data_IF_452771317611
#
_entry.id   IF_452771317611
#
_cell.length_a   1.000
_cell.length_b   1.000
_cell.length_c   1.000
_cell.angle_alpha   90.00
_cell.angle_beta   90.00
_cell.angle_gamma   90.00
#
_symmetry.space_group_name_H-M   'P 1'
#
loop_
_entity.id
_entity.type
_entity.pdbx_description
1 polymer ?
#
# COMPACT_ATOMS: atom_id res chain seq x y z
N UNK A 1 -49.89 -2.25 -17.03
CA UNK A 1 -48.59 -1.65 -17.05
C UNK A 1 -49.24 -0.86 -18.60
N UNK A 2 -49.96 -1.79 -19.55
CA UNK A 2 -50.39 -1.01 -20.98
C UNK A 2 -50.93 -0.19 -20.96
N UNK A 3 -52.00 0.37 -20.03
CA UNK A 3 -52.99 1.65 -19.75
C UNK A 3 -52.31 2.76 -19.28
N UNK A 4 -51.11 2.43 -19.19
CA UNK A 4 -50.56 4.00 -18.36
C UNK A 4 -49.68 4.68 -19.43
N UNK A 5 -48.80 3.74 -20.44
CA UNK A 5 -48.07 3.90 -21.48
C UNK A 5 -48.96 4.71 -22.49
N UNK A 6 -50.40 4.66 -22.87
CA UNK A 6 -50.91 5.41 -23.93
C UNK A 6 -51.32 6.84 -23.70
N UNK A 7 -51.57 7.30 -22.00
CA UNK A 7 -51.49 8.93 -21.91
C UNK A 7 -50.11 10.17 -21.73
N UNK A 8 -48.94 9.23 -21.28
CA UNK A 8 -48.27 10.01 -21.47
C UNK A 8 -47.48 10.16 -22.76
N UNK A 9 -47.37 11.24 -23.54
CA UNK A 9 -46.50 10.70 -24.52
C UNK A 9 -45.17 10.51 -24.70
N UNK A 10 -44.44 9.69 -25.87
CA UNK A 10 -43.11 8.76 -25.66
C UNK A 10 -41.85 9.37 -26.07
N UNK A 11 -42.17 10.44 -25.09
CA UNK A 11 -40.79 11.31 -24.70
C UNK A 11 -40.81 11.92 -23.60
N UNK A 12 -41.18 11.11 -22.23
CA UNK A 12 -41.10 12.04 -21.21
C UNK A 12 -40.79 11.07 -19.86
N UNK A 13 -41.11 9.62 -20.33
CA UNK A 13 -40.15 8.63 -19.04
C UNK A 13 -39.35 7.45 -19.38
N UNK A 14 -38.37 7.89 -19.83
CA UNK A 14 -37.31 6.84 -19.66
C UNK A 14 -37.32 5.98 -18.42
N UNK A 15 -38.09 4.85 -18.13
CA UNK A 15 -38.40 4.05 -16.52
C UNK A 15 -37.68 3.13 -16.97
N UNK A 16 -36.45 3.49 -17.82
CA UNK A 16 -35.40 2.16 -17.24
C UNK A 16 -34.07 3.14 -16.68
N UNK A 17 -34.24 3.28 -15.40
CA UNK A 17 -32.43 2.53 -15.11
C UNK A 17 -31.95 2.51 -13.50
N UNK A 18 -33.18 2.37 -12.58
CA UNK A 18 -32.23 1.67 -11.53
C UNK A 18 -31.18 0.90 -11.60
N UNK A 19 -31.25 0.11 -12.90
CA UNK A 19 -29.97 -0.65 -12.10
C UNK A 19 -28.69 0.17 -13.01
N UNK A 20 -28.68 1.07 -14.71
CA UNK A 20 -27.12 1.67 -14.10
C UNK A 20 -27.01 3.10 -14.07
N UNK A 21 -27.74 3.43 -13.11
CA UNK A 21 -27.87 4.63 -11.83
C UNK A 21 -26.89 3.75 -10.76
N UNK A 22 -27.31 2.30 -10.74
CA UNK A 22 -27.01 1.57 -9.31
C UNK A 22 -25.07 1.52 -10.23
N UNK A 23 -25.18 1.03 -11.48
CA UNK A 23 -23.50 0.93 -11.90
C UNK A 23 -22.83 2.26 -12.01
N UNK A 24 -23.52 3.11 -12.36
CA UNK A 24 -22.48 4.49 -12.28
C UNK A 24 -22.11 5.01 -11.58
N UNK A 25 -22.77 4.15 -10.08
CA UNK A 25 -22.36 4.79 -9.02
C UNK A 25 -21.30 3.60 -7.95
N UNK A 26 -21.69 2.42 -9.18
CA UNK A 26 -20.97 1.07 -7.98
C UNK A 26 -19.35 1.28 -9.13
N UNK A 27 -19.59 1.06 -10.29
CA UNK A 27 -18.45 1.02 -10.99
C UNK A 27 -17.47 1.94 -10.96
N UNK A 28 -17.53 3.14 -10.48
CA UNK A 28 -16.25 4.06 -9.88
C UNK A 28 -15.62 3.09 -8.89
N UNK A 29 -16.29 2.55 -7.77
CA UNK A 29 -15.79 1.98 -6.27
C UNK A 29 -15.60 1.02 -6.59
N UNK A 30 -16.18 0.16 -7.38
CA UNK A 30 -15.06 -1.33 -8.01
C UNK A 30 -13.93 -0.80 -8.55
N UNK A 31 -13.75 0.14 -9.85
CA UNK A 31 -12.46 0.25 -10.57
C UNK A 31 -11.24 0.75 -9.35
N UNK A 32 -11.92 2.08 -7.92
CA UNK A 32 -11.30 2.66 -7.57
C UNK A 32 -10.42 1.26 -6.30
N UNK A 33 -11.66 0.13 -5.91
CA UNK A 33 -11.32 -0.74 -5.18
C UNK A 33 -9.82 -1.74 -5.70
N UNK A 34 -10.26 -2.07 -6.99
CA UNK A 34 -9.25 -3.01 -7.80
C UNK A 34 -7.62 -2.25 -7.93
N UNK A 35 -8.06 -0.86 -8.19
CA UNK A 35 -6.49 -0.08 -8.29
C UNK A 35 -5.72 -0.21 -6.95
N UNK A 36 -6.26 0.25 -6.36
CA UNK A 36 -5.76 0.11 -5.14
C UNK A 36 -5.07 -1.09 -4.46
N UNK A 37 -5.85 -2.32 -4.72
CA UNK A 37 -5.61 -3.61 -4.34
C UNK A 37 -4.32 -3.99 -5.19
N UNK A 38 -4.69 -3.28 -6.55
CA UNK A 38 -3.20 -4.21 -7.06
C UNK A 38 -2.19 -3.40 -6.93
N UNK A 39 -1.96 -2.32 -6.36
CA UNK A 39 -0.99 -1.28 -5.98
C UNK A 39 -0.27 -1.97 -4.64
N UNK A 40 -1.50 -2.24 -3.50
CA UNK A 40 -0.74 -2.74 -2.81
C UNK A 40 0.11 -4.08 -2.54
N UNK A 41 -0.48 -5.38 -3.81
CA UNK A 41 0.01 -6.01 -3.77
C UNK A 41 1.72 -5.99 -4.65
N UNK A 42 1.62 -5.15 -5.45
CA UNK A 42 2.76 -4.97 -5.80
C UNK A 42 3.98 -4.20 -5.25
N UNK A 43 3.16 -3.17 -4.31
CA UNK A 43 4.36 -2.64 -3.59
C UNK A 43 5.20 -3.61 -2.20
N UNK A 44 4.05 -4.70 -1.82
CA UNK A 44 4.69 -5.77 -1.19
C UNK A 44 5.36 -6.74 -2.04
N UNK A 45 5.31 -7.13 -2.46
CA UNK A 45 6.72 -7.65 -3.86
C UNK A 45 7.54 -7.07 -3.44
N UNK A 46 7.51 -5.82 -4.12
CA UNK A 46 8.71 -4.77 -4.37
C UNK A 46 9.47 -5.25 -3.07
N UNK A 47 8.77 -4.47 -2.18
CA UNK A 47 9.48 -4.42 -0.29
C UNK A 47 10.26 -5.81 -0.62
N UNK A 48 9.37 -6.93 -0.43
CA UNK A 48 9.65 -8.22 -0.28
C UNK A 48 11.46 -8.07 -1.21
N UNK A 49 11.41 -8.04 -2.31
CA UNK A 49 12.51 -8.41 -3.09
C UNK A 49 13.66 -7.41 -2.81
N UNK A 50 13.41 -6.64 -2.53
CA UNK A 50 14.45 -5.28 -2.05
C UNK A 50 14.74 -5.82 -1.05
N UNK A 51 14.15 -6.07 -0.08
CA UNK A 51 14.75 -6.68 1.36
C UNK A 51 15.33 -7.83 1.21
N UNK A 52 15.41 -8.79 0.04
CA UNK A 52 15.85 -10.05 0.27
C UNK A 52 17.11 -10.21 -0.34
N UNK A 53 17.18 -9.01 -1.33
CA UNK A 53 18.56 -8.61 -2.27
C UNK A 53 19.39 -7.87 -1.35
N UNK A 54 18.85 -6.68 -0.36
CA UNK A 54 19.57 -6.11 0.30
C UNK A 54 20.45 -7.33 1.44
N UNK A 55 19.29 -8.06 1.93
CA UNK A 55 20.15 -8.94 3.05
C UNK A 55 21.18 -10.13 2.86
N UNK A 56 20.80 -10.73 1.09
CA UNK A 56 21.92 -11.25 0.50
C UNK A 56 22.56 -10.65 -0.15
N UNK A 57 23.31 -9.53 -0.04
CA UNK A 57 24.11 -8.60 -0.35
C UNK A 57 25.14 -8.35 0.93
N UNK A 58 24.79 -8.18 2.10
CA UNK A 58 25.40 -8.19 2.90
C UNK A 58 25.31 -9.60 4.07
N UNK A 59 25.20 -10.69 3.53
CA UNK A 59 25.15 -11.98 3.80
C UNK A 59 26.43 -12.61 3.36
N UNK A 60 26.52 -12.24 2.16
CA UNK A 60 27.75 -12.75 1.05
C UNK A 60 29.38 -11.75 1.42
N UNK A 61 28.66 -10.50 2.23
CA UNK A 61 30.06 -9.97 2.39
C UNK A 61 30.29 -10.37 3.93
N UNK A 62 29.91 -11.33 4.59
CA UNK A 62 30.13 -12.07 5.60
C UNK A 62 30.67 -13.63 5.75
N UNK A 63 30.65 -14.21 4.49
CA UNK A 63 30.81 -15.74 4.07
C UNK A 63 32.50 -15.71 4.55
N UNK A 64 33.46 -15.09 4.78
CA UNK A 64 34.42 -14.98 5.31
C UNK A 64 34.40 -15.16 6.77
N UNK A 65 33.85 -14.43 7.48
CA UNK A 65 33.51 -14.74 9.34
C UNK A 65 32.78 -15.83 9.55
N UNK A 66 31.67 -16.22 8.68
CA UNK A 66 31.31 -16.83 9.12
C UNK A 66 31.83 -18.52 8.82
N UNK A 67 32.74 -18.46 7.49
CA UNK A 67 33.58 -19.91 7.46
C UNK A 67 34.37 -20.45 8.20
N UNK A 68 34.86 -19.00 8.60
CA UNK A 68 35.67 -18.91 10.03
C UNK A 68 35.29 -19.60 11.21
N UNK A 69 33.79 -19.54 11.73
CA UNK A 69 33.00 -19.42 12.91
C UNK A 69 31.99 -20.88 12.79
N UNK A 70 31.77 -21.42 11.69
CA UNK A 70 32.09 -22.62 11.42
C UNK A 70 33.08 -23.80 11.27
N UNK A 71 34.47 -23.29 11.12
CA UNK A 71 35.37 -23.96 11.85
C UNK A 71 35.56 -23.71 13.03
N UNK A 72 35.46 -22.80 13.92
CA UNK A 72 35.33 -23.28 15.08
C UNK A 72 34.08 -24.43 15.51
N UNK A 73 33.45 -24.75 14.76
CA UNK A 73 32.41 -25.79 15.50
C UNK A 73 31.37 -25.40 15.34
N UNK A 74 30.71 -24.20 15.13
CA UNK A 74 29.50 -23.55 15.01
C UNK A 74 28.30 -24.23 13.81
N UNK A 75 27.13 -24.28 14.21
CA UNK A 75 26.32 -25.13 13.35
C UNK A 75 25.79 -23.80 12.62
N UNK A 76 25.04 -24.67 11.42
CA UNK A 76 24.39 -23.71 10.58
C UNK A 76 23.40 -22.84 10.96
N UNK A 77 22.56 -23.83 11.77
CA UNK A 77 21.45 -23.12 12.55
C UNK A 77 21.70 -22.07 13.50
N UNK A 78 22.98 -22.03 14.27
CA UNK A 78 23.46 -20.36 14.32
C UNK A 78 23.99 -19.56 13.83
N UNK A 79 24.02 -19.90 12.45
CA UNK A 79 24.56 -19.20 12.00
C UNK A 79 23.07 -18.11 11.48
N UNK A 80 22.18 -18.89 10.89
CA UNK A 80 21.12 -18.48 10.51
C UNK A 80 20.38 -17.48 11.76
N UNK A 81 19.98 -18.00 12.82
CA UNK A 81 19.42 -17.45 14.34
C UNK A 81 20.84 -15.81 14.35
N UNK A 82 21.67 -16.40 14.17
CA UNK A 82 22.21 -14.95 14.70
C UNK A 82 21.69 -13.74 13.43
N UNK A 83 21.75 -14.26 12.18
CA UNK A 83 21.72 -13.28 11.22
C UNK A 83 19.58 -13.02 11.31
N UNK A 84 18.83 -13.93 11.75
CA UNK A 84 17.89 -13.39 11.88
C UNK A 84 17.88 -12.29 13.38
N UNK A 85 17.79 -12.68 13.91
CA UNK A 85 18.30 -11.73 15.17
C UNK A 85 18.95 -10.68 14.69
N UNK A 86 19.71 -10.38 14.16
CA UNK A 86 20.37 -9.00 13.50
C UNK A 86 19.55 -8.22 12.66
N UNK A 87 18.49 -8.87 11.78
CA UNK A 87 17.17 -8.60 11.21
C UNK A 87 16.28 -7.85 12.10
N UNK A 88 15.98 -8.93 13.19
CA UNK A 88 15.29 -8.43 14.19
C UNK A 88 14.94 -7.50 14.83
N UNK A 89 16.61 -6.75 15.00
CA UNK A 89 16.88 -5.50 15.79
C UNK A 89 16.90 -4.48 15.10
N UNK A 90 17.27 -4.68 13.89
CA UNK A 90 16.99 -3.67 12.89
C UNK A 90 15.62 -3.06 12.12
N UNK A 91 14.95 -4.01 12.01
CA UNK A 91 13.03 -4.31 11.83
C UNK A 91 12.61 -3.69 12.77
N UNK A 92 12.94 -3.80 14.04
CA UNK A 92 11.53 -3.56 15.53
C UNK A 92 12.35 -1.75 15.48
N UNK A 93 13.66 -1.09 14.77
CA UNK A 93 14.11 -0.17 14.82
C UNK A 93 12.89 0.91 13.67
N UNK A 94 13.11 0.36 12.46
CA UNK A 94 12.60 0.42 11.17
C UNK A 94 11.31 0.73 11.77
N UNK A 95 10.81 -0.33 12.61
CA UNK A 95 9.07 -0.50 12.33
C UNK A 95 8.64 0.88 13.57
N UNK A 96 9.41 1.10 14.08
CA UNK A 96 9.50 2.77 15.18
C UNK A 96 9.20 3.92 14.89
N UNK A 97 10.55 4.18 13.79
CA UNK A 97 10.65 4.81 12.51
C UNK A 97 9.28 4.97 11.32
N UNK A 98 9.12 4.01 10.54
CA UNK A 98 8.11 3.54 9.84
C UNK A 98 6.64 4.35 10.69
N UNK A 99 6.29 3.52 12.14
CA UNK A 99 5.34 3.95 12.51
C UNK A 99 4.86 5.80 12.73
N UNK A 100 5.99 6.39 13.43
CA UNK A 100 6.15 7.60 13.56
C UNK A 100 5.88 8.94 12.31
N UNK A 101 6.35 8.17 11.34
CA UNK A 101 6.48 8.81 9.54
C UNK A 101 4.89 8.42 8.82
N UNK A 102 4.45 7.42 8.91
CA UNK A 102 3.54 7.09 8.85
C UNK A 102 2.11 7.74 8.85
N UNK A 103 1.95 8.44 9.78
CA UNK A 103 0.95 9.50 10.49
C UNK A 103 1.34 10.92 9.82
N UNK A 104 2.33 11.68 9.24
CA UNK A 104 2.16 12.92 8.36
C UNK A 104 2.10 12.82 7.05
N UNK A 105 2.74 11.25 6.55
CA UNK A 105 2.52 10.90 5.36
C UNK A 105 1.02 10.97 4.76
N UNK A 106 0.69 9.81 5.67
CA UNK A 106 -1.00 9.49 5.69
C UNK A 106 -2.11 10.68 5.60
N UNK A 107 -1.91 11.73 6.42
CA UNK A 107 -2.56 12.66 6.49
C UNK A 107 -2.19 13.91 4.78
N UNK A 108 -0.65 14.01 4.46
CA UNK A 108 -0.83 14.27 2.93
C UNK A 108 -1.42 13.89 1.69
N UNK A 109 -1.13 12.49 1.67
CA UNK A 109 -1.98 11.98 1.17
C UNK A 109 -3.45 12.04 0.62
N UNK A 110 -4.27 11.87 2.44
CA UNK A 110 -5.67 12.04 2.34
C UNK A 110 -5.91 13.42 1.79
N UNK A 111 -5.25 14.78 2.53
CA UNK A 111 -5.21 16.39 1.98
C UNK A 111 -4.86 16.24 0.32
N UNK A 112 -4.41 15.44 -0.12
CA UNK A 112 -3.94 15.71 -1.85
C UNK A 112 -5.18 14.81 -2.44
N UNK A 113 -6.10 13.72 -1.60
CA UNK A 113 -6.94 13.47 -2.57
C UNK A 113 -8.49 14.14 -2.61
N UNK A 114 -8.36 14.92 -1.52
CA UNK A 114 -9.68 16.02 -1.10
C UNK A 114 -9.34 16.73 -1.80
N UNK A 115 -8.58 17.27 -2.66
CA UNK A 115 -7.96 19.16 -3.26
C UNK A 115 -8.26 18.78 -4.54
N UNK A 116 -8.75 17.74 -5.25
CA UNK A 116 -8.65 17.42 -6.45
C UNK A 116 -10.05 16.46 -7.05
N UNK A 117 -11.36 17.24 -5.98
CA UNK A 117 -12.76 16.35 -6.64
C UNK A 117 -13.12 17.44 -7.85
N UNK A 118 -12.51 17.22 -9.14
CA UNK A 118 -12.60 17.57 -10.14
C UNK A 118 -14.56 17.33 -10.30
N UNK A 119 -15.25 17.31 -9.52
CA UNK A 119 -16.79 16.86 -10.41
C UNK A 119 -17.26 17.90 -10.88
N UNK A 120 -17.15 17.79 -12.55
CA UNK A 120 -17.77 18.30 -13.77
C UNK A 120 -19.37 17.85 -13.73
N UNK A 121 -19.85 18.78 -12.84
CA UNK A 121 -21.76 18.19 -12.81
C UNK A 121 -21.70 19.02 -13.88
N UNK A 122 -22.32 18.23 -15.03
CA UNK A 122 -23.04 18.85 -16.48
C UNK A 122 -24.39 19.24 -15.72
N UNK A 123 -23.82 20.90 -15.45
CA UNK A 123 -25.80 21.36 -14.74
C UNK A 123 -25.90 21.61 -16.21
N UNK A 124 -26.88 21.21 -16.12
CA UNK A 124 -28.08 21.48 -17.05
C UNK A 124 -29.21 22.98 -16.44
N UNK A 125 -28.80 23.76 -16.55
CA UNK A 125 -29.33 25.08 -15.56
C UNK A 125 -29.55 26.01 -16.90
N UNK A 126 -30.97 26.84 -16.91
CA UNK A 126 -31.57 26.81 -17.70
C UNK A 126 -31.05 28.60 -17.93
N UNK A 127 -30.48 29.02 -18.71
CA UNK A 127 -30.31 30.14 -18.97
C UNK A 127 -29.90 31.53 -18.33
N UNK A 128 -28.23 31.49 -18.78
CA UNK A 128 -27.66 32.68 -18.32
C UNK A 128 -26.39 32.69 -19.33
N UNK A 129 -26.18 33.38 -20.58
CA UNK A 129 -25.11 33.54 -22.15
C UNK A 129 -24.07 34.15 -21.11
N UNK A 130 -22.68 33.47 -20.44
CA UNK A 130 -21.34 33.86 -19.78
C UNK A 130 -21.36 33.47 -18.56
N UNK A 131 -22.14 32.53 -17.92
CA UNK A 131 -21.49 32.54 -16.34
C UNK A 131 -21.03 31.20 -16.60
N UNK A 132 -19.58 30.97 -17.02
CA UNK A 132 -18.85 30.02 -16.55
C UNK A 132 -18.68 29.76 -14.86
N UNK A 133 -19.77 28.86 -14.61
CA UNK A 133 -20.13 28.68 -13.29
C UNK A 133 -18.94 27.10 -13.14
N UNK A 134 -17.60 27.77 -12.42
CA UNK A 134 -16.53 26.94 -12.09
C UNK A 134 -17.03 26.68 -11.03
N UNK A 135 -17.88 25.97 -10.65
CA UNK A 135 -17.56 25.77 -9.22
C UNK A 135 -17.06 24.46 -8.44
N UNK A 136 -15.81 25.40 -8.27
CA UNK A 136 -14.60 25.19 -7.19
C UNK A 136 -14.99 24.94 -5.94
N UNK A 137 -15.55 23.71 -5.82
CA UNK A 137 -15.92 23.42 -4.22
C UNK A 137 -14.11 23.74 -3.56
N UNK A 138 -13.95 25.01 -3.24
CA UNK A 138 -13.12 25.78 -2.72
C UNK A 138 -12.96 26.78 -2.12
N UNK A 139 -13.79 28.35 -2.38
CA UNK A 139 -13.60 29.13 -1.93
C UNK A 139 -15.21 29.51 -1.19
N UNK A 140 -15.71 29.23 -0.36
CA UNK A 140 -16.09 29.62 0.69
C UNK A 140 -15.73 29.28 2.14
N UNK A 141 -16.53 30.02 3.43
CA UNK A 141 -16.64 29.64 4.91
C UNK A 141 -17.29 28.37 5.09
N UNK A 142 -18.03 27.55 4.06
CA UNK A 142 -18.68 26.60 4.34
C UNK A 142 -17.20 25.40 3.33
N UNK A 143 -16.47 25.91 2.76
CA UNK A 143 -15.52 25.00 1.96
C UNK A 143 -14.01 23.90 3.43
N UNK A 144 -14.69 24.29 4.14
CA UNK A 144 -14.22 23.84 5.73
C UNK A 144 -15.02 22.47 6.30
N UNK A 145 -16.28 22.33 6.13
CA UNK A 145 -17.20 21.60 6.10
C UNK A 145 -17.37 20.26 5.66
N UNK A 146 -16.23 20.19 4.94
CA UNK A 146 -15.43 18.51 4.09
C UNK A 146 -14.25 18.71 4.57
N UNK A 147 -14.04 19.45 5.87
CA UNK A 147 -12.40 19.95 6.20
C UNK A 147 -12.54 17.84 7.78
N UNK A 148 -11.19 17.89 7.50
CA UNK A 148 -10.73 16.30 8.25
C UNK A 148 -11.26 15.36 7.97
N UNK A 149 -11.11 14.91 6.97
CA UNK A 149 -10.72 13.00 6.72
C UNK A 149 -9.51 12.84 7.85
N UNK A 150 -10.16 12.65 9.24
CA UNK A 150 -9.60 12.22 10.40
C UNK A 150 -8.82 11.22 9.57
N UNK A 151 -7.85 10.47 9.50
CA UNK A 151 -7.39 9.30 9.07
C UNK A 151 -6.91 9.01 10.47
N UNK A 152 -7.74 8.22 10.94
CA UNK A 152 -7.86 7.14 12.17
C UNK A 152 -6.72 6.29 12.02
N UNK A 153 -5.91 5.76 12.09
CA UNK A 153 -4.88 4.79 11.66
C UNK A 153 -5.19 4.35 13.17
N UNK A 154 -5.80 3.20 12.42
CA UNK A 154 -6.83 2.89 13.96
C UNK A 154 -5.06 1.63 14.94
N UNK A 155 -5.13 1.35 15.82
CA UNK A 155 -3.85 0.90 16.52
C UNK A 155 -3.98 -0.66 16.05
N UNK A 156 -5.38 -1.34 15.42
CA UNK A 156 -5.30 -2.58 14.86
C UNK A 156 -4.56 -2.75 13.74
N UNK A 157 -5.10 -2.07 12.78
CA UNK A 157 -4.42 -1.91 11.45
C UNK A 157 -2.68 -1.67 11.63
N UNK A 158 -2.10 -1.16 12.35
CA UNK A 158 -0.71 -0.55 12.90
C UNK A 158 -0.19 -1.90 13.27
N UNK A 159 -1.12 -2.98 14.01
CA UNK A 159 -0.39 -3.96 14.55
C UNK A 159 -0.23 -5.49 13.62
N UNK A 160 -1.33 -5.04 12.50
CA UNK A 160 -1.49 -5.97 11.24
C UNK A 160 0.16 -5.77 10.31
N UNK A 161 0.18 -4.30 10.16
CA UNK A 161 1.24 -3.91 9.21
C UNK A 161 2.49 -4.46 10.26
N UNK A 162 2.59 -4.48 11.37
CA UNK A 162 3.96 -4.57 11.95
C UNK A 162 3.70 -6.18 11.45
N UNK A 163 3.26 -6.83 12.19
CA UNK A 163 3.14 -8.22 12.34
C UNK A 163 4.02 -8.25 10.65
N UNK A 164 2.61 -8.33 9.26
CA UNK A 164 3.50 -8.09 8.22
C UNK A 164 4.60 -8.02 7.57
N UNK A 165 5.11 -6.98 8.10
CA UNK A 165 6.41 -5.69 7.88
C UNK A 165 7.40 -7.08 8.72
N UNK A 166 7.31 -7.45 10.20
CA UNK A 166 8.57 -7.70 10.95
C UNK A 166 8.63 -9.39 10.18
N UNK A 167 7.11 -10.33 9.76
CA UNK A 167 7.30 -11.58 9.12
C UNK A 167 7.92 -11.61 7.70
N UNK A 168 7.99 -10.46 6.89
CA UNK A 168 8.51 -10.77 5.16
C UNK A 168 9.75 -10.67 5.76
N UNK A 169 10.03 -9.19 6.91
CA UNK A 169 11.70 -9.34 7.06
C UNK A 169 12.80 -10.56 7.57
N UNK A 170 12.09 -10.86 8.37
CA UNK A 170 12.80 -12.60 8.77
C UNK A 170 12.59 -13.47 8.02
N UNK A 171 11.33 -13.40 7.07
CA UNK A 171 11.03 -14.94 5.61
C UNK A 171 12.25 -14.34 4.98
N UNK A 172 12.64 -13.37 4.74
CA UNK A 172 13.26 -12.64 3.62
C UNK A 172 14.97 -12.99 3.69
N UNK A 173 15.29 -12.73 5.23
CA UNK A 173 16.56 -13.39 6.08
C UNK A 173 16.65 -14.91 5.72
N UNK A 174 16.09 -15.24 6.21
CA UNK A 174 15.86 -16.87 6.48
C UNK A 174 16.82 -17.59 5.03
N UNK A 175 16.26 -16.96 3.85
CA UNK A 175 16.52 -17.45 2.17
C UNK A 175 17.89 -17.59 2.37
N UNK A 176 18.64 -16.22 2.19
CA UNK A 176 20.36 -16.18 2.26
C UNK A 176 20.87 -16.86 3.23
N UNK A 177 20.50 -16.34 4.52
CA UNK A 177 21.41 -16.81 6.36
C UNK A 177 21.28 -18.57 5.66
N UNK A 178 20.85 -19.13 5.12
CA UNK A 178 20.67 -20.43 5.33
C UNK A 178 21.63 -20.49 4.00
N UNK A 179 21.21 -20.07 3.05
CA UNK A 179 22.50 -20.69 1.81
C UNK A 179 23.81 -20.25 1.96
N UNK A 180 24.38 -18.81 2.78
CA UNK A 180 25.66 -18.84 3.16
C UNK A 180 25.85 -19.88 4.48
N UNK A 181 25.37 -20.42 5.43
CA UNK A 181 25.06 -21.03 6.26
C UNK A 181 25.56 -22.45 6.00
N UNK A 182 25.53 -22.97 4.68
CA UNK A 182 25.69 -24.10 3.99
C UNK A 182 26.89 -23.80 3.52
N UNK A 183 27.87 -22.88 3.42
CA UNK A 183 29.07 -22.89 2.37
C UNK A 183 30.09 -23.89 3.17
N UNK A 184 31.14 -24.09 2.57
CA UNK A 184 31.64 -24.83 3.32
C UNK A 184 33.19 -24.42 3.58
N UNK A 185 33.61 -24.15 4.86
CA UNK A 185 34.74 -23.55 5.24
C UNK A 185 35.95 -23.72 4.46
N UNK A 186 36.43 -24.77 3.63
CA UNK A 186 37.50 -25.19 2.94
C UNK A 186 37.60 -24.72 1.99
N UNK A 187 36.26 -24.13 1.53
CA UNK A 187 36.66 -23.23 -0.32
C UNK A 187 36.20 -22.20 0.27
N UNK A 188 35.81 -21.10 1.03
CA UNK A 188 35.92 -19.98 1.38
C UNK A 188 37.62 -19.60 1.72
N UNK A 189 38.38 -20.34 2.80
CA UNK A 189 39.59 -20.20 2.99
C UNK A 189 40.62 -20.12 1.52
N UNK A 190 40.63 -20.91 0.85
CA UNK A 190 41.13 -21.13 -0.49
C UNK A 190 40.81 -20.28 -1.39
N UNK A 191 40.13 -19.49 -1.52
CA UNK A 191 40.47 -18.38 -2.63
C UNK A 191 41.30 -17.27 -2.39
N UNK A 192 42.42 -17.42 -1.60
CA UNK A 192 43.55 -16.82 -1.32
C UNK A 192 44.57 -17.77 -1.90
#
# INVERSE_FOLDING_TARGET
AEEIRVTLGEDVADVTTQEAAFDAISAPLSDAADSSQIGMIAALIASAAIILFSVAIVARQRVKEIGILKALGASNWNVVGQMTLETAFVAVIAAVIGALATFPLAQTVANGLVSDPTIQVGGGGFGRPGADVTAGAGGGPAGNLLGEIDVAVSPEVFGYALVIALGLALVATVIPAWYVGRVKPAEVLRYE
#
